data_IF_748222228266
#
_entry.id   IF_748222228266
#
_cell.length_a   1.000
_cell.length_b   1.000
_cell.length_c   1.000
_cell.angle_alpha   90.00
_cell.angle_beta   90.00
_cell.angle_gamma   90.00
#
_symmetry.space_group_name_H-M   'P 1'
#
loop_
_entity.id
_entity.type
_entity.pdbx_description
1 polymer ?
#
# COMPACT_ATOMS: atom_id res chain seq x y z
N UNK A 1 19.03 -21.30 -43.65
CA UNK A 1 19.41 -21.36 -43.12
C UNK A 1 19.95 -20.86 -42.82
N UNK A 2 19.25 -21.31 -43.37
CA UNK A 2 19.58 -21.57 -42.77
C UNK A 2 19.14 -21.02 -41.80
N UNK A 3 19.38 -21.16 -41.99
CA UNK A 3 19.12 -20.67 -41.26
C UNK A 3 18.85 -20.30 -40.27
N UNK A 4 18.81 -20.04 -40.44
CA UNK A 4 18.37 -20.01 -39.54
C UNK A 4 18.56 -19.51 -38.85
N UNK A 5 18.25 -19.67 -38.74
CA UNK A 5 17.67 -19.09 -37.47
C UNK A 5 17.58 -19.22 -37.50
N UNK A 6 17.41 -18.92 -37.17
CA UNK A 6 17.05 -18.82 -36.58
C UNK A 6 16.48 -18.30 -35.77
N UNK A 7 16.55 -18.27 -35.37
CA UNK A 7 16.41 -17.78 -34.45
C UNK A 7 16.26 -17.61 -33.93
N UNK A 8 16.31 -17.94 -33.95
CA UNK A 8 15.86 -17.15 -33.20
C UNK A 8 15.49 -16.77 -32.53
N UNK A 9 15.56 -17.25 -33.18
CA UNK A 9 15.25 -16.53 -31.83
C UNK A 9 15.04 -16.57 -30.99
N UNK A 10 14.70 -16.29 -31.34
CA UNK A 10 14.46 -16.20 -30.21
C UNK A 10 14.20 -16.26 -29.66
N UNK A 11 14.48 -15.88 -29.40
CA UNK A 11 14.30 -15.76 -28.14
C UNK A 11 13.77 -14.74 -27.72
N UNK A 12 14.12 -14.44 -27.64
CA UNK A 12 13.58 -14.25 -26.56
C UNK A 12 13.42 -13.84 -26.42
N UNK A 13 13.45 -13.74 -27.01
CA UNK A 13 13.38 -13.46 -25.73
C UNK A 13 12.55 -12.94 -25.04
N UNK A 14 12.30 -13.04 -25.67
CA UNK A 14 12.08 -12.91 -24.86
C UNK A 14 12.14 -13.03 -24.27
N UNK A 15 11.81 -12.83 -24.07
CA UNK A 15 11.60 -12.75 -23.32
C UNK A 15 11.63 -12.46 -22.89
N UNK A 16 11.68 -12.15 -22.82
CA UNK A 16 11.20 -12.43 -21.72
C UNK A 16 11.55 -12.09 -21.60
N UNK A 17 11.29 -11.94 -21.43
CA UNK A 17 11.64 -11.78 -20.79
C UNK A 17 10.82 -11.90 -20.05
N UNK A 18 10.61 -11.50 -19.91
CA UNK A 18 10.21 -11.71 -19.31
C UNK A 18 10.32 -11.91 -19.09
N UNK A 19 10.14 -11.89 -18.91
CA UNK A 19 9.98 -11.95 -17.47
C UNK A 19 9.47 -12.60 -16.98
N UNK A 20 9.58 -12.84 -17.61
CA UNK A 20 9.57 -13.58 -16.86
C UNK A 20 10.04 -13.15 -16.28
N UNK A 21 9.34 -13.14 -15.38
CA UNK A 21 9.83 -12.66 -14.55
C UNK A 21 9.01 -13.35 -13.13
N UNK A 22 10.16 -12.89 -12.30
CA UNK A 22 9.70 -13.07 -10.53
C UNK A 22 8.51 -11.80 -10.33
N UNK A 23 7.60 -12.25 -9.66
CA UNK A 23 6.70 -11.12 -9.21
C UNK A 23 6.88 -10.13 -8.32
N UNK A 24 6.89 -9.37 -8.41
CA UNK A 24 7.61 -8.51 -8.02
C UNK A 24 6.46 -7.97 -6.62
N UNK A 25 7.25 -7.29 -5.44
CA UNK A 25 6.65 -7.35 -4.49
C UNK A 25 6.08 -5.95 -3.94
N UNK A 26 4.73 -5.82 -3.59
CA UNK A 26 3.51 -5.04 -3.60
C UNK A 26 4.65 -4.01 -2.92
N UNK A 27 4.46 -2.41 -3.51
CA UNK A 27 5.09 -1.27 -2.98
C UNK A 27 4.13 -0.56 -1.90
N UNK A 28 4.64 -0.32 -0.95
CA UNK A 28 3.74 0.45 0.35
C UNK A 28 4.74 1.68 0.23
N UNK A 29 3.61 2.93 -0.28
CA UNK A 29 4.04 3.95 -0.57
C UNK A 29 4.66 4.98 0.63
N UNK A 30 5.53 5.66 0.43
CA UNK A 30 5.74 6.65 1.35
C UNK A 30 5.11 7.85 1.52
N UNK A 31 4.43 8.34 2.30
CA UNK A 31 3.91 9.49 2.32
C UNK A 31 4.13 10.37 3.28
N UNK A 32 4.29 11.95 2.90
CA UNK A 32 4.58 12.86 3.74
C UNK A 32 3.82 14.43 3.38
N UNK A 33 4.16 15.34 4.40
CA UNK A 33 2.85 16.54 4.02
C UNK A 33 3.02 17.04 2.57
N UNK A 34 4.05 16.47 1.98
CA UNK A 34 4.48 17.42 0.46
C UNK A 34 3.73 16.76 -0.86
N UNK A 35 3.93 14.86 -0.63
CA UNK A 35 3.20 14.29 -1.50
C UNK A 35 1.63 13.72 -0.99
N UNK A 36 1.55 13.91 -0.33
CA UNK A 36 0.41 13.55 0.08
C UNK A 36 -1.28 13.64 -0.59
N UNK A 37 -1.25 15.06 -0.88
CA UNK A 37 -2.31 14.93 -2.36
C UNK A 37 -1.99 14.43 -3.45
N UNK A 38 -1.03 14.47 -4.22
CA UNK A 38 -0.44 13.90 -5.28
C UNK A 38 -0.94 12.22 -4.83
N UNK A 39 -0.24 11.12 -3.79
CA UNK A 39 -0.35 9.81 -3.46
C UNK A 39 -1.94 10.19 -3.40
N UNK A 40 -2.36 10.14 -2.44
CA UNK A 40 -3.67 9.84 -1.68
C UNK A 40 -4.93 10.25 -2.34
N UNK A 41 -4.69 11.73 -2.37
CA UNK A 41 -5.97 12.75 -2.43
C UNK A 41 -6.76 12.97 -4.28
N UNK A 42 -5.13 12.70 -4.96
CA UNK A 42 -5.71 12.10 -6.32
C UNK A 42 -5.54 10.94 -7.20
N UNK A 43 -5.27 9.90 -5.96
CA UNK A 43 -5.19 8.25 -6.52
C UNK A 43 -6.50 8.33 -6.72
N UNK A 44 -6.55 7.12 -8.47
CA UNK A 44 -7.90 7.18 -9.09
C UNK A 44 -8.81 5.70 -8.17
N UNK A 45 -7.56 4.64 -7.33
CA UNK A 45 -7.53 3.40 -7.13
C UNK A 45 -7.76 4.36 -5.44
N UNK A 46 -8.69 3.15 -4.31
CA UNK A 46 -8.64 3.45 -3.18
C UNK A 46 -7.65 3.16 -2.60
N UNK A 47 -7.04 3.68 -1.42
CA UNK A 47 -5.56 3.76 -0.73
C UNK A 47 -5.98 3.73 0.63
N UNK A 48 -5.28 2.83 1.41
CA UNK A 48 -5.03 2.99 2.82
C UNK A 48 -3.92 3.41 3.55
N UNK A 49 -3.87 4.11 4.14
CA UNK A 49 -2.92 4.97 5.22
C UNK A 49 -3.00 4.72 6.27
N UNK A 50 -1.44 4.15 6.41
CA UNK A 50 -1.24 3.74 7.96
C UNK A 50 -0.74 5.22 8.43
N UNK A 51 -0.83 5.50 9.42
CA UNK A 51 -0.30 6.59 10.28
C UNK A 51 0.51 5.73 11.45
N UNK A 52 1.84 5.91 12.03
CA UNK A 52 2.84 5.31 12.87
C UNK A 52 3.95 5.71 12.56
N UNK A 53 4.93 5.23 13.71
CA UNK A 53 6.62 5.60 13.65
C UNK A 53 6.82 4.28 14.05
N UNK A 54 9.05 4.39 13.92
CA UNK A 54 9.14 4.03 13.77
C UNK A 54 9.62 3.26 15.51
N UNK A 55 9.55 3.98 16.35
CA UNK A 55 9.59 3.93 17.66
C UNK A 55 8.67 3.23 18.09
N UNK A 56 7.42 2.94 17.88
CA UNK A 56 5.96 2.64 18.24
C UNK A 56 6.30 0.81 18.12
N UNK A 57 6.16 0.08 19.10
CA UNK A 57 6.17 -1.40 18.61
C UNK A 57 5.29 -1.75 18.48
N UNK A 58 4.30 -1.34 18.33
CA UNK A 58 2.63 -1.79 17.59
C UNK A 58 2.58 -1.91 16.14
N UNK A 59 3.15 -0.38 15.85
CA UNK A 59 3.62 -0.22 14.13
C UNK A 59 4.41 -1.37 13.85
N UNK A 60 5.43 -1.66 14.54
CA UNK A 60 6.51 -2.80 14.20
C UNK A 60 5.59 -4.04 14.17
N UNK A 61 4.88 -4.22 15.26
CA UNK A 61 4.25 -5.84 14.84
C UNK A 61 3.30 -5.70 14.11
N UNK A 62 2.55 -4.52 13.29
CA UNK A 62 1.49 -4.42 12.67
C UNK A 62 2.39 -4.39 11.04
N UNK A 63 3.30 -4.31 10.83
CA UNK A 63 4.40 -4.15 9.95
C UNK A 63 4.12 -5.34 8.71
N UNK A 64 4.60 -6.34 9.35
CA UNK A 64 4.61 -7.53 8.39
C UNK A 64 3.23 -8.27 8.04
N UNK A 65 2.22 -7.95 8.51
CA UNK A 65 0.97 -8.03 8.17
C UNK A 65 -0.03 -7.39 6.99
N UNK A 66 0.90 -5.75 7.44
CA UNK A 66 0.10 -4.65 6.23
C UNK A 66 1.03 -4.88 5.06
N UNK A 67 2.53 -5.60 4.93
CA UNK A 67 2.96 -5.39 3.87
C UNK A 67 2.57 -7.05 3.27
N UNK A 68 1.90 -7.99 3.96
CA UNK A 68 1.48 -9.25 3.47
C UNK A 68 0.08 -8.64 3.25
N UNK A 69 -0.73 -7.64 3.52
CA UNK A 69 -1.93 -7.36 2.62
C UNK A 69 -1.83 -6.76 1.39
N UNK A 70 -0.78 -5.83 1.37
CA UNK A 70 -0.27 -5.00 0.46
C UNK A 70 -0.23 -5.89 -0.99
N UNK A 71 0.53 -7.20 -0.58
CA UNK A 71 0.40 -8.33 -2.01
C UNK A 71 -0.99 -9.01 -2.27
N UNK A 72 -1.17 -8.86 -0.96
CA UNK A 72 -2.78 -9.64 -1.53
C UNK A 72 -3.97 -8.92 -2.47
N UNK A 73 -3.56 -7.67 -1.67
CA UNK A 73 -4.75 -6.66 -2.31
C UNK A 73 -4.09 -5.89 -3.29
N UNK A 74 -2.85 -6.54 -4.06
CA UNK A 74 -2.43 -5.54 -5.04
C UNK A 74 -3.14 -5.49 -6.47
N UNK A 75 -2.97 -4.13 -6.99
CA UNK A 75 -4.08 -3.64 -7.53
C UNK A 75 -5.80 -3.37 -7.46
N UNK A 76 -5.90 -3.94 -6.27
CA UNK A 76 -7.49 -3.23 -6.33
C UNK A 76 -7.39 -2.01 -4.51
N UNK A 77 -6.07 -1.94 -4.19
CA UNK A 77 -5.99 -1.27 -2.87
C UNK A 77 -4.17 -0.67 -3.09
N UNK A 78 -4.34 0.57 -2.78
CA UNK A 78 -2.93 0.99 -2.76
C UNK A 78 -2.34 1.51 -1.20
N UNK A 79 -1.65 0.90 -0.78
CA UNK A 79 -1.11 0.89 0.27
C UNK A 79 0.28 2.03 0.59
N UNK A 80 -0.03 2.93 1.68
CA UNK A 80 0.88 4.14 1.59
C UNK A 80 0.72 4.01 3.46
N UNK A 81 2.06 4.30 3.85
CA UNK A 81 2.17 4.95 5.33
C UNK A 81 3.13 6.22 5.51
N UNK A 82 3.10 6.73 6.62
CA UNK A 82 3.22 8.18 7.22
C UNK A 82 3.76 7.99 8.11
N UNK A 83 4.72 8.77 8.40
CA UNK A 83 5.38 8.70 9.72
C UNK A 83 4.64 10.39 10.69
N UNK A 84 3.81 9.80 11.46
CA UNK A 84 2.82 10.52 12.28
C UNK A 84 4.08 11.48 12.84
N UNK A 85 4.79 11.27 13.36
CA UNK A 85 6.27 12.61 13.85
C UNK A 85 6.43 13.72 12.79
N UNK A 86 7.00 13.24 11.93
CA UNK A 86 7.11 14.06 10.65
C UNK A 86 5.59 15.15 9.57
N UNK A 87 4.36 14.48 10.08
CA UNK A 87 3.16 14.83 9.53
C UNK A 87 2.26 15.54 11.17
N UNK A 88 3.01 16.12 11.50
CA UNK A 88 1.93 17.09 12.30
C UNK A 88 0.38 17.33 11.91
N UNK A 89 0.40 18.36 10.85
CA UNK A 89 -0.89 18.65 9.84
C UNK A 89 -1.43 17.45 9.25
N UNK A 90 -1.27 16.55 8.69
CA UNK A 90 -2.10 15.49 8.46
C UNK A 90 -2.83 14.93 9.61
N UNK A 91 -1.67 14.33 10.44
CA UNK A 91 -2.51 13.87 11.73
C UNK A 91 -3.40 14.27 12.27
N UNK A 92 -3.15 15.81 12.51
CA UNK A 92 -4.31 16.65 12.70
C UNK A 92 -5.48 17.08 12.28
N UNK A 93 -5.38 16.70 10.70
CA UNK A 93 -6.34 16.68 9.73
C UNK A 93 -6.95 15.55 10.13
N UNK A 94 -6.81 14.11 10.04
CA UNK A 94 -7.30 12.99 9.84
C UNK A 94 -7.86 12.60 11.40
N UNK A 95 -7.67 13.63 11.95
CA UNK A 95 -7.74 13.59 13.90
C UNK A 95 -6.85 11.66 14.81
N UNK A 96 -6.05 12.12 14.05
CA UNK A 96 -5.00 10.61 14.82
C UNK A 96 -4.63 10.98 16.06
N UNK A 97 -5.27 9.90 16.96
CA UNK A 97 -4.70 9.94 18.37
C UNK A 97 -3.73 9.08 19.00
N UNK A 98 -3.75 8.27 18.40
CA UNK A 98 -2.79 6.94 18.62
C UNK A 98 -2.67 6.31 17.43
N UNK A 99 -1.21 5.31 17.45
CA UNK A 99 -0.55 5.07 16.57
C UNK A 99 -0.41 3.62 16.72
N UNK A 100 -0.72 2.23 15.90
CA UNK A 100 -0.87 2.89 14.66
C UNK A 100 -2.48 3.44 14.10
N UNK A 101 -2.82 3.94 13.22
CA UNK A 101 -4.01 4.57 12.73
C UNK A 101 -4.34 4.41 11.59
N UNK A 102 -5.48 3.44 10.80
CA UNK A 102 -5.09 3.46 9.12
C UNK A 102 -6.92 4.00 8.96
N UNK A 103 -6.35 4.14 7.67
CA UNK A 103 -7.60 5.53 7.20
C UNK A 103 -7.45 4.65 5.93
N UNK A 104 -8.53 4.62 5.20
CA UNK A 104 -9.08 4.12 3.76
C UNK A 104 -9.53 5.66 2.91
N UNK A 105 -9.00 5.34 1.76
CA UNK A 105 -9.48 6.52 0.98
C UNK A 105 -10.09 6.39 -0.03
N UNK A 106 -11.24 6.48 -1.05
CA UNK A 106 -11.74 6.51 -1.89
C UNK A 106 -12.36 7.97 -2.55
N UNK A 107 -11.95 8.31 -3.74
CA UNK A 107 -11.55 8.81 -4.71
C UNK A 107 -11.00 10.40 -3.77
N UNK A 108 -10.30 10.17 -3.20
CA UNK A 108 -9.60 11.01 -2.58
C UNK A 108 -10.45 11.48 -1.67
N UNK A 109 -11.57 10.53 -0.56
CA UNK A 109 -12.00 11.47 0.64
C UNK A 109 -11.73 10.31 1.55
N UNK A 110 -11.76 10.34 2.77
CA UNK A 110 -11.02 9.17 3.74
C UNK A 110 -12.63 9.19 4.41
N UNK A 111 -12.75 8.00 4.46
CA UNK A 111 -13.80 6.94 5.10
C UNK A 111 -14.19 7.11 6.73
N UNK A 112 -15.40 7.06 7.09
CA UNK A 112 -15.45 7.73 8.55
C UNK A 112 -14.99 6.51 9.35
N UNK A 113 -14.92 5.46 9.13
CA UNK A 113 -14.35 4.51 9.99
C UNK A 113 -12.56 4.51 10.32
N UNK A 114 -12.24 3.89 11.07
CA UNK A 114 -10.81 4.05 11.62
C UNK A 114 -10.31 3.10 12.20
N UNK A 115 -8.93 2.12 11.55
CA UNK A 115 -8.47 1.25 12.19
C UNK A 115 -7.17 1.56 13.33
N UNK A 116 -7.43 1.27 14.51
CA UNK A 116 -6.70 1.90 15.28
C UNK A 116 -6.07 0.87 16.32
N UNK A 117 -4.95 1.33 16.47
CA UNK A 117 -4.20 0.31 17.25
C UNK A 117 -4.22 -1.33 17.14
N UNK A 118 -4.36 -1.67 15.91
CA UNK A 118 -4.29 -3.00 14.57
C UNK A 118 -3.37 -4.44 15.64
N UNK A 119 -4.50 -5.25 16.41
CA UNK A 119 -3.46 -6.49 16.61
C UNK A 119 -3.35 -7.75 16.19
N UNK A 120 -4.03 -7.71 14.94
CA UNK A 120 -3.94 -8.88 13.98
C UNK A 120 -4.47 -8.97 12.81
N UNK A 121 -3.83 -9.77 12.10
CA UNK A 121 -3.82 -9.45 10.49
C UNK A 121 -5.55 -9.92 10.02
N UNK A 122 -6.20 -10.34 11.22
CA UNK A 122 -7.50 -10.62 10.40
C UNK A 122 -8.38 -9.36 10.86
N UNK A 123 -7.88 -8.58 11.82
CA UNK A 123 -8.57 -7.41 12.21
C UNK A 123 -8.37 -6.44 10.51
N UNK A 124 -7.10 -6.20 10.05
CA UNK A 124 -6.79 -5.60 8.90
C UNK A 124 -7.34 -5.78 7.74
N UNK A 125 -7.75 -7.35 7.72
CA UNK A 125 -8.51 -7.51 6.41
C UNK A 125 -9.73 -7.64 6.14
N UNK A 126 -10.71 -7.52 8.11
CA UNK A 126 -11.81 -7.07 7.81
C UNK A 126 -11.89 -5.47 8.00
N UNK A 127 -11.34 -5.10 8.18
CA UNK A 127 -11.52 -3.33 7.91
C UNK A 127 -11.55 -2.54 6.49
N UNK A 128 -10.53 -3.76 6.07
CA UNK A 128 -9.85 -3.38 4.05
C UNK A 128 -11.03 -4.39 3.46
N UNK A 129 -12.03 -5.24 3.41
CA UNK A 129 -12.64 -5.76 2.71
C UNK A 129 -14.29 -4.82 3.23
N UNK A 130 -14.09 -4.32 4.46
CA UNK A 130 -15.43 -3.35 4.70
C UNK A 130 -15.23 -2.09 3.73
N UNK A 131 -14.29 -1.68 4.04
CA UNK A 131 -13.50 -0.25 2.82
C UNK A 131 -14.01 -0.27 1.55
N UNK A 132 -13.37 -1.30 1.42
CA UNK A 132 -13.98 -1.36 -0.06
C UNK A 132 -14.85 -1.43 -0.60
N UNK A 133 -15.92 -2.42 0.29
CA UNK A 133 -16.96 -2.78 0.08
C UNK A 133 -17.93 -1.60 0.49
N UNK A 134 -17.93 0.04 1.08
CA UNK A 134 -18.77 0.99 0.91
C UNK A 134 -18.89 1.66 -0.29
#
# INVERSE_FOLDING_TARGET
SCFGGAQSLAPRALTAQIHFREPKMAEILNVDEKNYDEVVLKNEKPVILSLGASWCGDCRRARPFYERMAQDYEGRLVFASADSDACPNLKKELGVQHIPTMVIFKNGKPLDGRLVEVKTPSELKAFIDAGLAA
#
